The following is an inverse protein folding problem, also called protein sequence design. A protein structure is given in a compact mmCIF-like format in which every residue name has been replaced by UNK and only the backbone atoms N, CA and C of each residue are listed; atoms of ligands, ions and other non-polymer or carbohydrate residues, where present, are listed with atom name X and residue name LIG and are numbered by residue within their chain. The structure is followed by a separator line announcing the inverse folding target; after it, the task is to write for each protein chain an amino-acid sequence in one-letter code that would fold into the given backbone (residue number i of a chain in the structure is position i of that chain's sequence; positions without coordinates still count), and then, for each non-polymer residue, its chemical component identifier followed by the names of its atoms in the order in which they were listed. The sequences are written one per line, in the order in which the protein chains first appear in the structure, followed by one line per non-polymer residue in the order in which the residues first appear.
data_IF_692931948965
#
_entry.id   IF_692931948965
#
_cell.length_a   1.000
_cell.length_b   1.000
_cell.length_c   1.000
_cell.angle_alpha   90.00
_cell.angle_beta   90.00
_cell.angle_gamma   90.00
#
_symmetry.space_group_name_H-M   'P 1'
#
loop_
_entity.id
_entity.type
_entity.pdbx_description
1 polymer ?
#
# COMPACT_ATOMS: atom_id res chain seq x y z
N UNK A 1 -15.83 -1.00 21.25
CA UNK A 1 -14.79 -1.61 20.51
C UNK A 1 -13.43 -0.14 19.79
N UNK A 2 -13.07 0.44 20.93
CA UNK A 2 -12.29 1.59 20.62
C UNK A 2 -10.80 1.91 20.15
N UNK A 3 -10.57 0.40 20.38
CA UNK A 3 -8.79 0.27 20.01
C UNK A 3 -7.88 -0.46 18.51
N UNK A 4 -9.41 -0.87 17.94
CA UNK A 4 -9.56 -1.00 16.30
C UNK A 4 -8.59 0.57 15.51
N UNK A 5 -9.58 1.28 15.96
CA UNK A 5 -9.74 2.67 15.14
C UNK A 5 -8.69 3.59 15.73
N UNK A 6 -7.52 3.32 14.51
CA UNK A 6 -6.11 4.33 15.03
C UNK A 6 -6.45 5.47 13.89
N UNK A 7 -5.45 6.37 13.60
CA UNK A 7 -4.86 7.65 13.91
C UNK A 7 -4.92 7.88 12.02
N UNK A 8 -4.45 6.48 11.42
CA UNK A 8 -4.24 5.98 9.93
C UNK A 8 -4.90 4.78 9.17
N UNK A 9 -5.83 4.09 9.66
CA UNK A 9 -6.24 2.79 9.32
C UNK A 9 -7.20 2.19 10.45
N UNK A 10 -7.62 1.07 10.40
CA UNK A 10 -8.32 -0.01 11.46
C UNK A 10 -7.62 -0.93 11.43
N UNK A 11 -7.01 -1.16 12.09
CA UNK A 11 -6.63 -2.72 12.16
C UNK A 11 -6.33 -3.55 14.08
N UNK A 12 -6.14 -4.93 13.82
CA UNK A 12 -6.60 -5.65 14.93
C UNK A 12 -6.21 -7.15 14.68
N UNK A 13 -6.26 -8.06 15.16
CA UNK A 13 -5.56 -9.44 15.81
C UNK A 13 -7.01 -10.17 15.02
N UNK A 14 -6.96 -11.15 13.94
CA UNK A 14 -8.18 -11.31 13.44
C UNK A 14 -8.46 -12.91 13.89
N UNK A 15 -9.50 -13.06 14.55
CA UNK A 15 -10.46 -13.50 15.35
C UNK A 15 -10.12 -13.45 16.47
N UNK A 16 -9.69 -12.07 17.23
CA UNK A 16 -10.00 -11.55 18.49
C UNK A 16 -10.43 -10.31 18.28
N UNK A 17 -9.69 -9.23 17.83
CA UNK A 17 -10.12 -7.65 17.68
C UNK A 17 -10.94 -7.47 16.18
N UNK A 18 -10.38 -8.04 15.04
CA UNK A 18 -10.93 -8.42 14.21
C UNK A 18 -11.64 -9.51 13.42
N UNK A 19 -13.04 -9.29 13.15
CA UNK A 19 -13.83 -11.04 12.88
C UNK A 19 -14.68 -10.57 11.69
N UNK A 20 -15.19 -11.56 11.07
CA UNK A 20 -15.97 -11.14 9.95
C UNK A 20 -16.72 -10.13 10.42
N UNK A 21 -17.83 -10.57 10.98
CA UNK A 21 -18.76 -9.29 11.54
C UNK A 21 -18.27 -8.14 11.66
N UNK A 22 -17.38 -7.94 12.07
CA UNK A 22 -16.60 -6.50 12.45
C UNK A 22 -16.17 -5.70 11.15
N UNK A 23 -15.83 -7.10 10.02
CA UNK A 23 -15.71 -6.45 8.78
C UNK A 23 -16.53 -6.15 8.15
N UNK A 24 -17.77 -6.95 8.06
CA UNK A 24 -19.07 -6.34 7.41
C UNK A 24 -19.30 -5.10 8.32
N UNK A 25 -19.59 -5.22 9.29
CA UNK A 25 -20.09 -3.64 9.91
C UNK A 25 -19.20 -2.48 9.74
N UNK A 26 -18.06 -2.75 9.73
CA UNK A 26 -16.95 -1.52 8.62
C UNK A 26 -17.37 -1.27 7.39
N UNK A 27 -17.55 -2.19 6.63
CA UNK A 27 -18.51 -2.13 5.25
C UNK A 27 -19.44 -1.21 5.16
N UNK A 28 -20.47 -1.36 6.17
CA UNK A 28 -21.51 -1.04 6.07
C UNK A 28 -21.72 0.54 6.85
N UNK A 29 -20.58 0.88 7.72
CA UNK A 29 -20.25 2.22 8.30
C UNK A 29 -19.86 2.86 7.30
N UNK A 30 -19.06 2.07 6.22
CA UNK A 30 -18.03 2.96 5.66
C UNK A 30 -18.74 3.15 4.41
N UNK A 31 -19.38 2.53 3.58
CA UNK A 31 -20.63 2.93 2.32
C UNK A 31 -21.74 3.93 3.23
N UNK A 32 -22.15 4.30 4.65
CA UNK A 32 -22.72 5.08 5.11
C UNK A 32 -22.51 6.28 4.93
N UNK A 33 -20.77 6.40 4.76
CA UNK A 33 -20.28 7.65 4.65
C UNK A 33 -19.90 8.62 3.50
N UNK A 34 -19.62 7.61 2.06
CA UNK A 34 -19.50 7.89 0.79
C UNK A 34 -20.65 8.45 0.63
N UNK A 35 -20.59 9.53 -0.19
CA UNK A 35 -21.33 9.73 -1.35
C UNK A 35 -21.33 9.22 -2.32
N UNK A 36 -23.19 9.33 -2.28
CA UNK A 36 -24.01 8.64 -3.38
C UNK A 36 -23.41 8.20 -5.10
N UNK A 37 -23.09 7.20 -5.63
CA UNK A 37 -22.90 7.26 -7.45
C UNK A 37 -21.18 7.05 -6.95
N UNK A 38 -20.95 7.02 -5.94
CA UNK A 38 -19.53 6.58 -5.82
C UNK A 38 -19.16 5.37 -5.72
N UNK A 39 -18.20 4.51 -6.70
CA UNK A 39 -17.78 3.35 -6.74
C UNK A 39 -16.69 2.94 -5.93
N UNK A 40 -16.95 1.57 -4.98
CA UNK A 40 -15.65 1.63 -4.25
C UNK A 40 -14.82 0.20 -4.42
N UNK A 41 -13.59 0.71 -4.74
CA UNK A 41 -12.59 -0.26 -5.16
C UNK A 41 -11.86 -1.01 -3.85
N UNK A 42 -11.80 -2.16 -4.07
CA UNK A 42 -11.39 -3.93 -2.71
C UNK A 42 -10.37 -4.03 -3.40
N UNK A 43 -8.79 -3.87 -2.77
CA UNK A 43 -7.81 -4.65 -2.97
C UNK A 43 -7.50 -5.38 -1.55
N UNK A 44 -6.53 -6.42 -1.62
CA UNK A 44 -5.99 -7.05 -0.47
C UNK A 44 -4.91 -7.34 -0.70
N UNK A 45 -3.71 -7.46 0.77
CA UNK A 45 -2.49 -8.40 0.57
C UNK A 45 -2.35 -9.78 0.34
N UNK A 46 -1.07 -10.02 0.86
CA UNK A 46 -1.25 -11.87 0.86
C UNK A 46 -1.94 -12.35 2.01
N UNK A 47 -1.96 -11.46 3.18
CA UNK A 47 -2.29 -12.03 4.86
C UNK A 47 -3.59 -13.17 4.13
N UNK A 48 -3.71 -14.31 4.96
CA UNK A 48 -4.50 -15.78 5.26
C UNK A 48 -5.79 -15.34 5.27
N UNK A 49 -5.99 -14.05 6.16
CA UNK A 49 -7.70 -13.73 6.61
C UNK A 49 -7.85 -12.74 5.83
N UNK A 50 -7.47 -12.05 4.70
CA UNK A 50 -7.84 -11.03 3.66
C UNK A 50 -8.65 -11.37 2.85
N UNK A 51 -8.80 -12.82 2.10
CA UNK A 51 -9.80 -13.43 1.28
C UNK A 51 -11.07 -13.46 2.06
N UNK A 52 -10.99 -13.92 3.68
CA UNK A 52 -12.57 -13.70 4.36
C UNK A 52 -12.85 -12.01 4.62
N UNK A 53 -12.08 -11.45 5.16
CA UNK A 53 -12.51 -10.23 5.72
C UNK A 53 -12.66 -9.15 4.50
N UNK A 54 -12.03 -9.17 3.24
CA UNK A 54 -12.47 -8.55 1.97
C UNK A 54 -13.99 -8.52 1.38
N UNK A 55 -14.21 -10.32 1.45
CA UNK A 55 -15.46 -10.51 1.27
C UNK A 55 -16.99 -10.35 1.96
N UNK A 56 -16.57 -10.01 3.37
CA UNK A 56 -17.37 -9.19 4.38
C UNK A 56 -17.57 -7.93 4.29
N UNK A 57 -16.35 -7.06 3.84
CA UNK A 57 -16.39 -5.66 4.04
C UNK A 57 -17.35 -5.25 2.53
N UNK A 58 -16.64 -5.60 1.49
CA UNK A 58 -17.27 -5.97 0.07
C UNK A 58 -18.88 -6.29 0.60
N UNK A 59 -19.19 -6.97 0.81
CA UNK A 59 -20.86 -7.28 1.62
C UNK A 59 -21.27 -6.15 1.72
N UNK A 60 -20.72 -5.96 2.97
CA UNK A 60 -21.70 -4.14 3.77
C UNK A 60 -21.81 -2.94 2.69
N UNK A 61 -20.49 -2.86 2.22
CA UNK A 61 -20.60 -1.70 0.85
C UNK A 61 -21.73 -1.75 0.17
N UNK A 62 -21.60 -3.28 -0.70
CA UNK A 62 -22.71 -3.66 -1.55
C UNK A 62 -24.30 -3.43 -0.72
N UNK A 63 -23.99 -3.48 -0.02
CA UNK A 63 -26.03 -3.64 1.28
C UNK A 63 -25.98 -1.99 1.67
N UNK A 64 -25.09 -1.42 1.38
CA UNK A 64 -25.11 0.31 1.16
C UNK A 64 -25.77 0.69 0.00
N UNK A 65 -25.50 0.17 -1.14
CA UNK A 65 -26.09 0.94 -2.49
C UNK A 65 -24.85 0.70 -3.14
N UNK A 66 -23.60 0.92 -2.97
CA UNK A 66 -22.46 1.00 -3.53
C UNK A 66 -21.63 0.13 -4.25
N UNK A 67 -21.65 0.29 -5.45
CA UNK A 67 -20.75 -1.15 -6.26
C UNK A 67 -19.59 -1.19 -5.86
N UNK A 68 -18.95 -2.68 -5.62
CA UNK A 68 -18.16 -2.82 -5.41
C UNK A 68 -17.18 -3.12 -6.52
N UNK A 69 -15.91 -2.93 -6.78
CA UNK A 69 -14.69 -3.35 -7.62
C UNK A 69 -13.26 -4.57 -7.10
N UNK A 70 -13.62 -5.41 -6.94
CA UNK A 70 -12.68 -6.17 -6.12
C UNK A 70 -11.50 -6.19 -7.37
N UNK A 71 -10.45 -6.02 -7.38
CA UNK A 71 -9.28 -5.65 -7.88
C UNK A 71 -8.21 -6.79 -7.74
N UNK A 72 -8.35 -7.53 -6.87
CA UNK A 72 -6.83 -8.21 -6.77
C UNK A 72 -6.01 -8.52 -5.44
N UNK A 73 -5.23 -9.56 -5.39
CA UNK A 73 -4.16 -9.64 -4.15
C UNK A 73 -3.36 -8.71 -4.95
N UNK A 74 -3.42 -7.18 -4.42
CA UNK A 74 -2.01 -5.93 -4.97
C UNK A 74 -1.84 -5.12 -3.59
N UNK A 75 -0.78 -4.21 -4.07
CA UNK A 75 -0.04 -3.58 -3.45
C UNK A 75 -0.64 -2.34 -2.97
N UNK A 76 -0.77 -1.70 -1.32
CA UNK A 76 -1.80 -0.54 -0.95
C UNK A 76 -1.37 0.41 -2.12
N UNK A 77 -0.49 0.96 -2.70
CA UNK A 77 -0.20 2.11 -4.05
C UNK A 77 -1.10 1.57 -4.97
N UNK A 78 -1.13 0.50 -5.68
CA UNK A 78 -2.03 0.04 -6.75
C UNK A 78 -3.28 0.46 -6.49
N UNK A 79 -4.16 -0.19 -5.44
CA UNK A 79 -5.46 0.62 -4.89
C UNK A 79 -5.53 2.13 -5.19
N UNK A 80 -4.29 3.06 -4.13
CA UNK A 80 -4.78 4.36 -4.70
C UNK A 80 -4.27 4.66 -6.24
N UNK A 81 -3.72 4.59 -6.68
CA UNK A 81 -3.91 4.68 -8.46
C UNK A 81 -5.38 4.09 -8.82
N UNK A 82 -5.57 3.08 -8.92
CA UNK A 82 -6.97 2.66 -8.92
C UNK A 82 -8.01 3.97 -9.05
N UNK A 83 -8.18 4.47 -7.79
CA UNK A 83 -8.88 5.22 -7.46
C UNK A 83 -8.97 6.75 -7.48
N UNK A 84 -7.58 6.59 -8.67
CA UNK A 84 -7.63 8.19 -9.38
C UNK A 84 -7.83 7.74 -11.22
N UNK A 85 -7.53 6.47 -11.53
CA UNK A 85 -7.10 6.19 -12.67
C UNK A 85 -8.48 5.87 -13.66
N UNK A 86 -9.12 5.23 -12.98
CA UNK A 86 -10.70 5.00 -13.45
C UNK A 86 -12.11 5.48 -13.04
N UNK A 87 -11.45 7.67 -12.62
CA UNK A 87 -12.23 7.97 -12.46
C UNK A 87 -12.16 8.71 -10.40
N UNK A 88 -12.94 9.47 -9.94
CA UNK A 88 -12.85 9.13 -8.62
C UNK A 88 -13.90 8.61 -7.99
N UNK A 89 -12.76 7.35 -7.29
CA UNK A 89 -13.56 6.07 -6.54
C UNK A 89 -13.52 6.14 -4.79
N UNK A 90 -13.62 5.10 -4.24
CA UNK A 90 -13.64 5.16 -2.70
C UNK A 90 -12.75 4.13 -2.76
N UNK A 91 -11.69 3.73 -1.87
CA UNK A 91 -10.77 2.74 -1.89
C UNK A 91 -11.21 1.56 -0.37
N UNK A 92 -10.97 0.51 -0.33
CA UNK A 92 -10.60 0.30 1.05
C UNK A 92 -9.31 -0.94 0.66
N UNK A 93 -8.34 -1.12 1.05
CA UNK A 93 -6.93 -1.96 0.94
C UNK A 93 -7.45 -2.70 2.10
N UNK A 94 -7.54 -4.16 2.39
CA UNK A 94 -7.61 -5.20 3.33
C UNK A 94 -5.82 -5.26 3.65
N UNK A 95 -5.39 -4.80 4.59
CA UNK A 95 -4.04 -5.07 5.03
C UNK A 95 -3.54 -4.51 6.57
N UNK A 96 -2.78 -5.33 6.74
CA UNK A 96 -1.90 -4.59 8.03
C UNK A 96 -0.33 -4.34 7.66
N UNK A 97 -0.27 -4.30 6.58
CA UNK A 97 1.27 -3.43 6.11
C UNK A 97 2.28 -4.43 6.86
N UNK A 98 3.11 -4.11 7.59
CA UNK A 98 4.62 -4.89 8.07
C UNK A 98 4.33 -5.61 9.94
N UNK A 99 3.09 -5.98 10.11
CA UNK A 99 2.49 -6.15 11.17
C UNK A 99 2.83 -7.96 10.97
N UNK A 100 3.08 -8.17 11.84
CA UNK A 100 3.08 -10.27 12.43
C UNK A 100 1.60 -10.41 11.50
N UNK A 101 1.45 -11.85 11.16
CA UNK A 101 0.74 -12.12 10.25
C UNK A 101 -0.64 -12.75 11.13
N UNK A 102 -0.66 -12.79 12.03
CA UNK A 102 -2.10 -12.39 12.60
C UNK A 102 -2.76 -11.63 12.43
N UNK A 103 -1.99 -10.59 12.32
CA UNK A 103 -2.82 -8.86 12.20
C UNK A 103 -3.37 -8.88 10.99
N UNK A 104 -4.53 -8.16 11.16
CA UNK A 104 -4.98 -7.73 9.55
C UNK A 104 -5.72 -6.17 10.00
N UNK A 105 -6.52 -5.81 8.58
CA UNK A 105 -6.83 -4.25 8.95
C UNK A 105 -7.54 -3.33 7.42
N UNK A 106 -7.91 -2.26 7.57
CA UNK A 106 -8.08 -1.57 6.40
C UNK A 106 -7.75 -0.21 6.67
N UNK A 107 -6.97 0.25 5.49
CA UNK A 107 -6.38 1.40 4.90
C UNK A 107 -8.10 1.37 3.84
N UNK A 108 -8.38 3.15 4.51
CA UNK A 108 -9.52 3.49 3.77
C UNK A 108 -8.99 4.98 2.84
N UNK A 109 -9.44 4.74 1.46
CA UNK A 109 -9.32 6.14 0.89
C UNK A 109 -10.16 6.91 0.11
N UNK A 110 -10.14 7.77 -0.75
CA UNK A 110 -10.93 8.44 -1.31
C UNK A 110 -9.96 9.62 -2.66
N UNK A 111 -10.17 9.26 -3.65
CA UNK A 111 -9.43 10.07 -4.85
C UNK A 111 -7.73 9.84 -5.15
N UNK A 112 -7.08 8.82 -4.22
CA UNK A 112 -5.99 8.46 -4.24
C UNK A 112 -5.56 9.30 -2.39
N UNK A 113 -6.25 9.72 -2.08
CA UNK A 113 -6.23 10.36 -0.22
C UNK A 113 -6.52 9.22 0.42
N UNK A 114 -5.22 9.03 1.13
CA UNK A 114 -5.94 8.28 2.39
C UNK A 114 -6.86 8.61 3.50
N UNK A 115 -7.56 8.22 4.35
CA UNK A 115 -8.69 8.73 5.23
C UNK A 115 -7.61 8.77 6.93
N UNK A 116 -7.36 9.72 7.77
CA UNK A 116 -7.09 9.66 8.60
C UNK A 116 -7.95 9.59 10.01
N UNK A 117 -7.90 9.68 10.94
CA UNK A 117 -9.03 9.47 11.96
C UNK A 117 -9.81 10.90 12.11
N UNK A 118 -9.03 12.00 11.65
CA UNK A 118 -9.80 13.71 11.22
C UNK A 118 -10.71 13.30 10.13
N UNK A 119 -9.88 13.11 9.11
CA UNK A 119 -10.86 13.09 7.88
C UNK A 119 -11.50 12.39 7.41
N UNK A 120 -11.89 10.82 7.69
CA UNK A 120 -12.95 10.19 7.93
C UNK A 120 -12.87 8.95 8.92
N UNK A 121 -11.72 8.35 9.50
CA UNK A 121 -12.21 7.15 9.98
C UNK A 121 -12.73 7.56 11.47
N UNK A 122 -12.74 8.55 12.12
CA UNK A 122 -13.88 9.28 13.13
C UNK A 122 -15.17 9.14 12.74
N UNK A 123 -15.60 9.35 11.37
CA UNK A 123 -16.93 9.21 10.93
C UNK A 123 -17.36 7.67 10.80
N UNK A 124 -16.11 7.10 10.68
CA UNK A 124 -16.86 5.61 10.27
C UNK A 124 -16.89 5.00 11.56
N UNK A 125 -16.12 5.29 12.63
CA UNK A 125 -15.87 5.10 14.32
C UNK A 125 -17.47 5.60 14.87
N UNK A 126 -18.18 6.13 14.44
CA UNK A 126 -19.83 7.08 14.53
C UNK A 126 -20.57 5.96 14.31
N UNK A 127 -20.50 5.78 12.92
CA UNK A 127 -21.67 4.92 11.94
C UNK A 127 -21.54 3.88 12.98
N UNK A 128 -20.10 2.96 12.99
CA UNK A 128 -20.31 1.65 13.18
C UNK A 128 -20.57 1.94 15.01
N UNK A 129 -20.50 2.73 15.78
CA UNK A 129 -20.53 2.09 17.10
C UNK A 129 -22.20 2.47 17.38
N UNK A 130 -22.91 3.44 16.46
CA UNK A 130 -24.65 3.82 16.51
C UNK A 130 -25.28 3.08 15.85
N UNK A 131 -24.28 2.21 15.13
CA UNK A 131 -25.38 1.21 14.40
C UNK A 131 -26.11 1.92 12.83
N UNK A 132 -25.98 3.35 12.60
CA UNK A 132 -26.83 4.22 12.24
C UNK A 132 -26.20 3.79 10.65
N UNK A 133 -26.92 2.83 9.79
CA UNK A 133 -26.40 2.22 8.67
C UNK A 133 -27.39 2.75 7.49
N UNK A 134 -26.75 3.04 6.64
CA UNK A 134 -27.99 3.71 5.12
C UNK A 134 -27.71 1.87 4.46
N UNK A 135 -28.85 1.68 4.61
CA UNK A 135 -28.97 0.19 4.31
C UNK A 135 -29.92 0.45 3.13
N UNK A 136 -29.61 0.01 2.04
CA UNK A 136 -30.34 0.13 0.44
C UNK A 136 -31.17 -0.71 0.47
N UNK A 137 -32.42 -0.45 -0.31
CA UNK A 137 -33.24 -1.14 -0.38
C UNK A 137 -32.99 -2.21 -1.63
N UNK A 138 -33.87 -3.32 -1.41
CA UNK A 138 -33.43 -4.88 -2.10
C UNK A 138 -33.62 -4.02 -3.17
N UNK A 139 -34.13 -3.24 -4.12
CA UNK A 139 -34.14 -2.80 -5.57
C UNK A 139 -32.70 -2.12 -6.29
N UNK A 140 -31.82 -1.28 -4.96
CA UNK A 140 -30.85 -0.56 -5.02
C UNK A 140 -29.75 -1.32 -4.24
N UNK A 141 -29.26 -2.44 -4.07
CA UNK A 141 -28.13 -3.22 -3.67
C UNK A 141 -26.84 -3.40 -4.58
N UNK A 142 -25.97 -2.70 -4.39
CA UNK A 142 -25.15 -2.60 -5.16
C UNK A 142 -24.41 -3.89 -5.70
N UNK A 143 -23.36 -4.21 -6.46
CA UNK A 143 -23.18 -5.10 -7.28
C UNK A 143 -21.69 -5.61 -6.89
N UNK A 144 -21.25 -6.14 -6.65
CA UNK A 144 -19.56 -6.85 -6.61
C UNK A 144 -18.92 -7.09 -7.48
N UNK A 145 -18.32 -6.89 -8.69
CA UNK A 145 -17.07 -7.22 -9.60
C UNK A 145 -16.10 -7.64 -9.16
N UNK A 146 -15.09 -8.32 -10.35
CA UNK A 146 -13.68 -8.60 -10.20
C UNK A 146 -13.08 -7.54 -11.97
N UNK A 147 -12.05 -6.91 -10.66
CA UNK A 147 -11.77 -6.43 -12.45
C UNK A 147 -9.80 -6.50 -11.90
N UNK A 148 -8.99 -7.13 -13.19
CA UNK A 148 -7.97 -6.98 -13.15
C UNK A 148 -7.20 -5.50 -13.46
N UNK A 149 -6.44 -5.24 -12.95
CA UNK A 149 -5.79 -3.52 -13.43
C UNK A 149 -4.45 -3.58 -13.12
N UNK A 150 -3.31 -4.63 -12.78
CA UNK A 150 -1.93 -4.63 -12.95
C UNK A 150 -1.16 -4.58 -14.24
N UNK A 151 -1.97 -4.53 -15.32
CA UNK A 151 -1.48 -4.49 -16.92
C UNK A 151 -1.19 -2.72 -16.39
N UNK A 152 -2.52 -1.88 -16.31
CA UNK A 152 -2.96 -0.38 -16.71
C UNK A 152 -2.11 0.05 -15.79
N UNK A 153 -1.83 -0.55 -14.28
CA UNK A 153 -0.57 0.24 -13.51
C UNK A 153 0.82 0.04 -14.13
N UNK A 154 0.98 -1.11 -14.74
CA UNK A 154 2.06 -1.54 -15.73
C UNK A 154 2.64 -0.22 -16.54
N UNK A 155 1.65 -0.16 -17.40
CA UNK A 155 1.27 0.84 -18.60
C UNK A 155 1.34 2.24 -18.28
N UNK A 156 1.12 2.76 -17.24
CA UNK A 156 1.24 3.69 -16.21
C UNK A 156 2.72 4.28 -16.48
N UNK A 157 3.49 3.07 -15.48
CA UNK A 157 4.62 3.54 -14.89
C UNK A 157 5.81 3.34 -16.26
N UNK A 158 5.69 2.07 -16.97
CA UNK A 158 6.34 2.50 -18.33
C UNK A 158 6.51 3.92 -19.39
N UNK A 159 5.17 4.78 -18.98
CA UNK A 159 5.21 5.63 -19.78
C UNK A 159 5.93 7.03 -18.81
N UNK A 160 5.70 6.90 -17.39
CA UNK A 160 6.41 7.92 -16.47
C UNK A 160 7.64 7.54 -16.10
N UNK A 161 8.50 6.34 -16.58
CA UNK A 161 10.10 5.90 -15.71
C UNK A 161 10.64 5.13 -17.44
N UNK A 162 11.74 5.87 -17.39
CA UNK A 162 12.92 5.69 -18.13
C UNK A 162 14.11 4.97 -17.68
N UNK A 163 14.63 3.56 -17.86
CA UNK A 163 15.84 3.38 -17.10
C UNK A 163 17.02 3.32 -18.40
N UNK A 164 17.97 3.74 -18.51
CA UNK A 164 19.06 3.99 -19.86
C UNK A 164 19.94 3.04 -19.56
N UNK A 165 20.16 2.63 -18.66
CA UNK A 165 21.65 1.82 -18.04
C UNK A 165 20.63 0.34 -18.03
N UNK A 166 21.37 -0.78 -18.05
CA UNK A 166 20.94 -2.28 -18.04
C UNK A 166 21.50 -3.02 -16.51
N UNK A 167 20.56 -2.30 -15.64
CA UNK A 167 20.89 -2.27 -14.55
C UNK A 167 20.72 -3.99 -13.91
N UNK A 168 21.22 -4.34 -13.10
CA UNK A 168 21.24 -6.13 -12.14
C UNK A 168 20.53 -5.28 -10.73
N UNK A 169 19.15 -5.86 -10.72
CA UNK A 169 18.32 -5.42 -9.49
C UNK A 169 18.20 -6.85 -8.53
N UNK A 170 18.18 -6.96 -7.36
CA UNK A 170 17.55 -7.94 -6.28
C UNK A 170 16.63 -7.09 -6.09
N UNK A 171 15.54 -7.76 -5.82
CA UNK A 171 13.95 -7.36 -5.51
C UNK A 171 13.55 -8.22 -4.22
N UNK A 172 13.59 -8.18 -3.05
CA UNK A 172 12.76 -9.11 -1.84
C UNK A 172 11.46 -8.53 -1.50
N UNK A 173 10.52 -8.99 -1.78
CA UNK A 173 9.05 -9.03 -1.76
C UNK A 173 8.95 -9.57 -0.20
N UNK A 174 9.47 -10.60 -0.09
CA UNK A 174 9.01 -10.70 1.71
C UNK A 174 7.77 -11.98 2.01
N UNK A 175 7.50 -12.46 0.90
CA UNK A 175 5.97 -13.20 0.69
C UNK A 175 5.15 -12.35 0.81
N UNK A 176 5.15 -10.51 0.90
CA UNK A 176 4.11 -9.77 0.57
C UNK A 176 3.68 -9.80 -1.02
N UNK A 177 2.99 -8.35 -1.21
CA UNK A 177 2.13 -8.40 -2.15
C UNK A 177 3.08 -7.72 -3.07
N UNK A 178 4.53 -7.50 -3.43
CA UNK A 178 5.49 -6.91 -4.47
C UNK A 178 5.88 -7.93 -5.35
N UNK A 179 6.00 -8.86 -5.47
CA UNK A 179 6.46 -10.26 -6.20
C UNK A 179 6.59 -9.87 -7.39
N UNK A 180 5.40 -9.39 -8.30
CA UNK A 180 4.94 -8.65 -9.60
C UNK A 180 6.08 -7.53 -10.07
N UNK A 181 6.68 -7.36 -8.80
CA UNK A 181 7.49 -6.10 -9.42
C UNK A 181 8.65 -6.11 -9.85
N UNK A 182 8.84 -7.43 -10.01
CA UNK A 182 10.53 -8.03 -10.68
C UNK A 182 10.25 -7.78 -12.68
N UNK A 183 8.68 -8.18 -12.77
CA UNK A 183 8.43 -8.22 -14.13
C UNK A 183 8.27 -6.52 -14.75
N UNK A 184 8.06 -5.42 -13.65
CA UNK A 184 8.26 -4.31 -14.08
C UNK A 184 9.61 -3.60 -14.48
N UNK A 185 10.46 -4.10 -13.52
CA UNK A 185 12.12 -3.90 -13.55
C UNK A 185 12.63 -4.99 -15.30
N UNK A 186 12.20 -6.21 -15.46
CA UNK A 186 12.47 -6.88 -16.39
C UNK A 186 11.63 -5.93 -17.78
N UNK A 187 10.74 -5.56 -17.70
CA UNK A 187 9.85 -5.32 -18.73
C UNK A 187 10.53 -3.63 -19.28
N UNK A 188 11.06 -2.97 -18.39
CA UNK A 188 12.07 -1.64 -18.07
C UNK A 188 13.52 -1.82 -18.69
N UNK A 189 13.88 -3.16 -19.02
CA UNK A 189 15.59 -3.50 -19.00
C UNK A 189 16.44 -3.84 -18.11
N UNK A 190 15.80 -3.87 -17.08
CA UNK A 190 16.99 -4.63 -15.83
C UNK A 190 17.12 -6.11 -15.99
N UNK A 191 17.88 -6.77 -15.54
CA UNK A 191 18.34 -7.80 -15.24
C UNK A 191 17.90 -8.31 -13.79
N UNK A 192 16.61 -9.36 -13.38
CA UNK A 192 16.69 -9.30 -11.99
C UNK A 192 16.11 -10.52 -11.66
N UNK A 193 16.33 -10.44 -10.10
CA UNK A 193 16.19 -11.80 -9.28
C UNK A 193 15.50 -11.10 -7.94
N UNK A 194 14.27 -12.13 -7.87
CA UNK A 194 13.03 -12.05 -7.04
C UNK A 194 13.07 -12.94 -5.85
N UNK A 195 13.66 -12.41 -4.60
CA UNK A 195 13.66 -13.18 -3.65
C UNK A 195 12.63 -13.20 -2.58
N UNK A 196 11.90 -14.16 -2.06
CA UNK A 196 10.58 -14.44 -1.63
C UNK A 196 9.14 -13.93 -2.10
N UNK A 197 9.32 -14.42 -3.64
CA UNK A 197 8.85 -13.66 -4.48
C UNK A 197 7.09 -14.07 -4.41
N UNK A 198 6.51 -15.56 -3.73
CA UNK A 198 5.83 -15.98 -3.84
C UNK A 198 4.85 -15.25 -2.69
N UNK A 199 3.45 -14.87 -2.93
CA UNK A 199 3.21 -14.43 -1.55
C UNK A 199 2.32 -15.64 -0.63
N UNK A 200 2.88 -15.33 0.19
CA UNK A 200 2.42 -16.06 1.26
C UNK A 200 2.17 -15.70 3.00
N UNK A 201 0.91 -15.67 3.18
CA UNK A 201 0.52 -14.63 4.41
C UNK A 201 1.13 -15.07 5.75
N UNK A 202 1.85 -16.63 5.48
CA UNK A 202 2.37 -16.86 6.58
C UNK A 202 3.89 -16.22 7.35
N UNK A 203 4.62 -15.72 5.83
CA UNK A 203 5.90 -14.45 5.52
C UNK A 203 6.89 -15.45 6.41
N UNK A 204 7.09 -16.98 5.65
CA UNK A 204 7.84 -18.00 5.99
C UNK A 204 9.33 -18.13 6.30
N UNK A 205 10.05 -16.56 5.63
CA UNK A 205 10.97 -16.27 5.64
C UNK A 205 12.05 -15.28 6.24
N UNK A 206 11.14 -14.08 6.10
CA UNK A 206 11.53 -12.99 7.39
C UNK A 206 9.65 -12.42 7.56
N UNK A 207 9.89 -11.55 8.40
CA UNK A 207 8.74 -10.58 8.48
C UNK A 207 8.79 -9.54 7.39
N UNK A 208 8.06 -9.10 6.53
CA UNK A 208 8.09 -8.20 5.82
C UNK A 208 8.07 -6.31 5.94
N UNK A 209 9.22 -6.06 6.97
CA UNK A 209 9.60 -4.80 7.52
C UNK A 209 10.76 -4.28 6.91
N UNK A 210 11.20 -3.66 5.52
CA UNK A 210 12.34 -3.41 5.06
C UNK A 210 12.83 -2.06 6.23
N UNK A 211 12.05 -1.62 7.02
CA UNK A 211 12.60 -0.60 8.04
C UNK A 211 13.83 -1.18 9.07
N UNK A 212 13.60 -2.47 9.20
CA UNK A 212 14.08 -3.61 10.32
C UNK A 212 15.59 -4.61 9.64
N UNK A 213 16.93 -4.17 9.69
CA UNK A 213 18.23 -4.69 9.54
C UNK A 213 17.96 -5.90 8.91
N UNK A 214 17.29 -6.61 10.12
CA UNK A 214 17.78 -8.00 10.46
C UNK A 214 16.91 -9.05 9.11
N UNK A 215 15.66 -8.39 8.52
CA UNK A 215 14.88 -8.27 7.59
C UNK A 215 15.22 -8.38 6.07
N UNK A 216 16.69 -7.43 6.20
CA UNK A 216 17.37 -7.37 5.18
C UNK A 216 18.60 -8.14 5.02
N UNK A 217 18.65 -8.79 5.61
CA UNK A 217 20.67 -9.62 5.92
C UNK A 217 20.80 -10.16 4.31
N UNK A 218 19.54 -11.54 4.39
CA UNK A 218 19.52 -11.85 2.93
C UNK A 218 19.90 -11.27 1.70
N UNK A 219 19.15 -9.77 1.47
CA UNK A 219 19.14 -9.15 0.53
C UNK A 219 20.54 -8.74 0.43
N UNK A 220 20.93 -8.26 1.42
CA UNK A 220 22.36 -7.58 1.43
C UNK A 220 23.58 -8.62 0.94
N UNK A 221 23.06 -10.08 1.60
CA UNK A 221 24.34 -10.70 0.74
C UNK A 221 24.04 -11.54 -0.32
N UNK A 222 22.85 -11.28 -0.56
CA UNK A 222 22.34 -11.60 -2.49
C UNK A 222 22.90 -10.99 -3.25
N UNK A 223 23.08 -9.28 -2.85
CA UNK A 223 23.25 -8.48 -3.51
C UNK A 223 25.32 -8.75 -3.67
N UNK A 224 25.40 -8.61 -2.62
CA UNK A 224 27.29 -8.52 -3.19
C UNK A 224 27.35 -10.23 -3.89
N UNK A 225 26.65 -11.51 -3.61
CA UNK A 225 27.05 -12.79 -4.11
C UNK A 225 26.91 -12.71 -5.29
N UNK A 226 25.79 -11.84 -5.94
CA UNK A 226 25.23 -11.45 -6.88
C UNK A 226 25.88 -10.09 -8.46
N UNK A 227 27.00 -9.95 -7.15
CA UNK A 227 27.27 -8.69 -7.96
C UNK A 227 26.00 -7.40 -8.66
N UNK A 228 25.13 -7.33 -7.71
CA UNK A 228 24.19 -6.62 -8.17
C UNK A 228 24.06 -5.20 -8.27
N UNK A 229 23.35 -4.59 -8.71
CA UNK A 229 23.53 -2.54 -8.85
C UNK A 229 23.04 -2.24 -7.56
N UNK A 230 21.61 -2.96 -7.19
CA UNK A 230 21.14 -2.16 -6.39
C UNK A 230 20.00 -3.67 -5.73
N UNK A 231 19.89 -3.58 -4.33
CA UNK A 231 18.93 -4.34 -4.00
C UNK A 231 17.77 -3.37 -3.58
N UNK A 232 16.52 -4.11 -3.60
CA UNK A 232 15.48 -3.58 -3.18
C UNK A 232 14.30 -3.96 -2.23
N UNK A 233 14.13 -3.83 -1.29
CA UNK A 233 13.24 -4.25 -0.56
C UNK A 233 11.58 -4.03 -0.08
N UNK A 234 10.49 -4.74 -0.49
CA UNK A 234 9.31 -3.92 -0.08
C UNK A 234 8.51 -4.67 1.24
N UNK A 235 7.56 -3.63 1.93
CA UNK A 235 7.12 -3.79 3.21
C UNK A 235 5.22 -5.00 2.49
N UNK A 236 4.99 -5.63 3.17
CA UNK A 236 3.67 -6.63 2.95
C UNK A 236 2.70 -6.25 1.95
N UNK A 237 2.62 -4.62 2.33
CA UNK A 237 1.57 -4.53 1.30
C UNK A 237 2.21 -3.45 0.52
N UNK A 238 3.46 -3.17 0.03
CA UNK A 238 4.60 -2.39 -0.85
C UNK A 238 4.15 -0.87 -0.80
N UNK A 239 3.60 -0.35 0.49
CA UNK A 239 3.78 1.01 0.36
C UNK A 239 4.58 1.55 0.98
N UNK A 240 5.95 0.98 1.64
CA UNK A 240 7.14 1.04 1.91
C UNK A 240 8.20 0.27 1.15
N UNK A 241 9.48 0.72 1.07
CA UNK A 241 10.65 0.15 0.51
C UNK A 241 11.66 0.95 1.10
N UNK A 242 12.79 -0.73 1.27
CA UNK A 242 14.36 -0.36 1.95
C UNK A 242 15.25 -0.67 0.63
N UNK A 243 16.56 -0.04 0.60
CA UNK A 243 17.27 0.11 -0.33
C UNK A 243 19.17 -0.55 0.22
N UNK A 244 19.41 -1.49 -0.89
CA UNK A 244 20.93 -1.97 -0.32
C UNK A 244 21.94 -1.57 -1.63
N UNK A 245 22.62 -0.72 -1.30
CA UNK A 245 23.75 -0.83 -2.15
C UNK A 245 24.51 -2.31 -2.65
N UNK A 246 25.75 -1.46 -3.75
CA UNK A 246 26.53 -2.96 -4.72
C UNK A 246 27.46 -3.22 -3.73
N UNK A 247 27.42 -2.78 -2.54
CA UNK A 247 28.62 -3.37 -1.30
C UNK A 247 27.47 -3.46 -0.68
N UNK A 248 26.23 -4.08 -0.31
CA UNK A 248 25.72 -5.16 0.02
C UNK A 248 25.22 -3.95 1.68
N UNK A 249 25.41 -2.56 1.56
CA UNK A 249 25.03 -1.72 2.61
C UNK A 249 23.94 -1.64 2.41
N UNK A 250 22.84 -0.98 3.71
CA UNK A 250 21.64 -0.62 3.91
C UNK A 250 21.61 0.85 4.00
N UNK A 251 21.42 1.47 2.57
CA UNK A 251 21.05 2.95 2.52
C UNK A 251 19.45 3.34 3.26
N UNK A 252 20.27 3.82 4.48
CA UNK A 252 19.36 4.89 5.42
C UNK A 252 18.22 5.69 4.39
N UNK A 253 16.93 5.69 4.99
CA UNK A 253 15.71 6.59 4.17
C UNK A 253 16.14 7.68 4.09
N UNK A 254 16.50 8.40 4.07
CA UNK A 254 16.74 9.90 4.41
C UNK A 254 17.59 10.56 3.33
N UNK A 255 18.21 9.35 3.53
CA UNK A 255 19.36 9.41 2.15
C UNK A 255 18.84 9.29 0.63
N UNK A 256 18.22 7.85 0.91
CA UNK A 256 17.31 7.64 -0.20
C UNK A 256 16.47 9.08 -0.39
N UNK A 257 15.69 9.56 0.29
CA UNK A 257 14.80 10.87 -0.11
C UNK A 257 15.49 12.09 -0.65
N UNK A 258 17.09 12.41 0.41
CA UNK A 258 17.67 13.39 -0.59
C UNK A 258 17.63 13.22 -2.09
N UNK A 259 17.87 11.65 -2.71
CA UNK A 259 18.58 11.61 -3.94
C UNK A 259 16.86 12.23 -4.48
N UNK A 260 15.73 11.75 -3.98
CA UNK A 260 14.20 11.99 -4.76
C UNK A 260 14.18 13.12 -4.73
N UNK A 261 14.17 14.16 -4.04
CA UNK A 261 14.35 15.36 -3.68
C UNK A 261 15.05 16.15 -4.67
N UNK A 262 16.16 15.71 -4.85
CA UNK A 262 17.21 16.21 -6.20
C UNK A 262 16.74 15.75 -7.64
N UNK A 263 16.02 14.93 -8.02
CA UNK A 263 15.69 14.60 -9.32
C UNK A 263 14.33 15.25 -9.12
N UNK A 264 13.57 15.64 -8.18
CA UNK A 264 11.98 15.91 -8.18
C UNK A 264 12.50 17.60 -8.62
N UNK A 265 13.42 18.15 -7.56
CA UNK A 265 13.34 19.56 -7.82
C UNK A 265 14.29 19.76 -8.96
N UNK A 266 14.97 19.25 -10.08
CA UNK A 266 15.43 19.01 -11.18
C UNK A 266 14.54 19.70 -12.26
N UNK A 267 13.33 18.93 -12.21
CA UNK A 267 11.77 18.67 -12.92
C UNK A 267 10.89 20.15 -12.70
N UNK A 268 10.70 19.98 -11.16
CA UNK A 268 9.96 21.15 -10.75
C UNK A 268 10.62 21.60 -9.45
N UNK A 269 11.35 22.97 -10.25
CA UNK A 269 12.10 23.64 -9.20
C UNK A 269 10.99 25.07 -8.62
N UNK A 270 11.98 24.63 -6.48
CA UNK A 270 10.95 25.65 -6.25
C UNK A 270 9.49 25.14 -5.41
N UNK A 271 9.62 23.59 -5.72
CA UNK A 271 8.37 22.71 -4.89
C UNK A 271 8.70 22.95 -3.54
N UNK A 272 7.27 22.67 -2.45
CA UNK A 272 7.33 22.52 -1.45
C UNK A 272 7.13 21.34 -1.47
N UNK A 273 8.42 20.59 -0.56
CA UNK A 273 8.60 19.36 -0.01
C UNK A 273 8.26 19.03 1.38
N UNK A 274 7.63 18.34 1.91
CA UNK A 274 6.80 17.36 2.76
C UNK A 274 7.72 16.54 3.32
N UNK A 275 8.04 16.50 4.59
CA UNK A 275 8.73 15.33 5.52
C UNK A 275 8.39 15.32 6.99
N UNK A 276 8.52 14.33 7.92
CA UNK A 276 8.23 14.11 8.97
C UNK A 276 9.71 14.85 9.85
N UNK A 277 9.47 15.52 11.39
CA UNK A 277 10.22 15.79 12.19
C UNK A 277 11.28 14.97 12.24
N UNK A 278 10.75 13.64 12.14
CA UNK A 278 12.02 12.56 12.49
C UNK A 278 13.14 12.59 11.31
N UNK A 279 12.94 13.30 9.97
CA UNK A 279 13.65 13.13 9.17
C UNK A 279 15.43 14.22 9.48
N UNK A 280 16.37 13.49 9.66
CA UNK A 280 18.12 14.29 9.63
C UNK A 280 18.05 15.78 9.01
N UNK A 281 18.71 16.37 9.89
CA UNK A 281 19.39 17.41 9.71
C UNK A 281 19.50 17.85 8.48
N UNK A 282 20.57 16.94 7.74
CA UNK A 282 20.89 16.71 6.65
C UNK A 282 20.42 16.59 5.40
N UNK A 283 18.83 16.97 5.84
CA UNK A 283 18.08 17.08 4.70
C UNK A 283 17.37 18.10 4.50
N UNK A 284 17.33 18.97 5.42
CA UNK A 284 16.67 20.37 5.46
C UNK A 284 18.35 21.11 4.73
N UNK A 285 19.57 20.60 4.64
CA UNK A 285 20.64 21.09 4.05
C UNK A 285 20.54 20.75 2.78
N UNK A 286 20.19 19.80 2.49
CA UNK A 286 19.83 19.35 1.11
C UNK A 286 18.83 20.42 0.40
N UNK A 287 17.60 20.02 1.19
CA UNK A 287 16.62 20.81 0.26
C UNK A 287 17.00 22.65 0.07
N UNK A 288 17.59 23.40 1.24
CA UNK A 288 18.04 24.70 1.01
C UNK A 288 19.18 25.07 -0.16
N UNK A 289 20.12 23.86 -0.11
CA UNK A 289 21.21 24.16 -1.32
C UNK A 289 20.45 23.94 -2.87
N UNK A 290 19.53 23.15 -2.85
CA UNK A 290 18.43 22.95 -4.00
C UNK A 290 17.27 24.06 -4.19
N UNK A 291 17.48 24.78 -3.58
CA UNK A 291 16.05 25.94 -3.76
C UNK A 291 14.99 25.40 -3.55
N UNK A 292 15.01 24.33 -2.38
CA UNK A 292 13.39 24.08 -2.49
C UNK A 292 13.05 25.03 -1.47
N UNK A 293 11.77 24.82 -0.79
CA UNK A 293 11.05 25.48 0.45
C UNK A 293 10.45 23.98 1.04
N UNK A 294 10.86 24.55 2.21
CA UNK A 294 10.07 23.43 3.26
C UNK A 294 8.89 23.71 3.84
#
# INVERSE_FOLDING_TARGET
MKWIFRAYDIRGVYGKDLTPDIALNIGLAFGSIIEDDIEVVVGWDSRLSSLTLKSCISAGIAATGHNCVEIGLVPTPLLYFSTIHYGVKAGVMVTASHNPPEYNGFKLCKGGVSYSYETGIKNIEEVFNTKSFKIASWDKIGSIKNQNIISDYFEHLKKIIKIEKRLKVIIDAGNGTCGFAGKIFEEMGCKVKVLFGEPDGRFPNHIPDPLKSETLKVLCEEVVKEKADVGIAFDGDGDRVGFVDESGRIVEGDLVFMLFIEEILKRYPNSKIIFNVLGSKSLLEVINMLKGNH
#
